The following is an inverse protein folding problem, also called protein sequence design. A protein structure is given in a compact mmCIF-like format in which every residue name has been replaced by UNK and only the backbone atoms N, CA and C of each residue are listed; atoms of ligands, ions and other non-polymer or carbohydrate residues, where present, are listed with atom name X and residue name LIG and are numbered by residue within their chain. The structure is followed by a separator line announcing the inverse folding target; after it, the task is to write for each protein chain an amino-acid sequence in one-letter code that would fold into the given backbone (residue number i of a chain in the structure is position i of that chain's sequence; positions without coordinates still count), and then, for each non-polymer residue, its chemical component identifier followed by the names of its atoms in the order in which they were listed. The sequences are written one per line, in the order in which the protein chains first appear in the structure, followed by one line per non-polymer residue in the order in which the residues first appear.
data_IF_908095412868
#
_entry.id   IF_908095412868
#
_cell.length_a   1.000
_cell.length_b   1.000
_cell.length_c   1.000
_cell.angle_alpha   90.00
_cell.angle_beta   90.00
_cell.angle_gamma   90.00
#
_symmetry.space_group_name_H-M   'P 1'
#
loop_
_entity.id
_entity.type
_entity.pdbx_description
1 polymer ?
#
# COMPACT_ATOMS: atom_id res chain seq x y z
N UNK A 1 -27.77 5.73 -9.92
CA UNK A 1 -26.72 6.26 -10.57
C UNK A 1 -25.68 6.29 -9.45
N UNK A 2 -24.53 5.42 -9.45
CA UNK A 2 -23.57 6.02 -8.04
C UNK A 2 -22.49 6.41 -8.25
N UNK A 3 -22.00 7.38 -7.47
CA UNK A 3 -20.69 8.00 -7.79
C UNK A 3 -19.58 7.81 -6.89
N UNK A 4 -18.75 7.30 -7.24
CA UNK A 4 -17.91 6.71 -6.67
C UNK A 4 -16.33 7.95 -6.95
N UNK A 5 -15.92 8.37 -5.52
CA UNK A 5 -14.51 9.33 -5.54
C UNK A 5 -12.97 8.56 -4.92
N UNK A 6 -12.31 8.12 -5.58
CA UNK A 6 -11.49 7.49 -5.19
C UNK A 6 -9.92 8.08 -6.07
N UNK A 7 -8.66 8.08 -5.21
CA UNK A 7 -7.76 8.05 -5.64
C UNK A 7 -6.78 6.74 -5.52
N UNK A 8 -7.29 5.84 -5.49
CA UNK A 8 -6.69 4.18 -5.82
C UNK A 8 -8.31 3.24 -6.36
N UNK A 9 -7.84 3.28 -7.97
CA UNK A 9 -8.16 2.89 -8.23
C UNK A 9 -8.83 0.82 -8.26
N UNK A 10 -7.58 0.29 -7.21
CA UNK A 10 -7.71 -1.02 -7.24
C UNK A 10 -8.92 -1.61 -6.63
N UNK A 11 -9.34 -1.29 -5.77
CA UNK A 11 -10.58 -0.83 -4.52
C UNK A 11 -11.81 -0.65 -5.44
N UNK A 12 -11.95 0.51 -6.14
CA UNK A 12 -12.95 0.87 -6.93
C UNK A 12 -13.53 0.16 -8.31
N UNK A 13 -12.61 -0.95 -8.27
CA UNK A 13 -12.83 -1.83 -9.87
C UNK A 13 -13.15 -2.99 -9.57
N UNK A 14 -13.20 -3.18 -8.10
CA UNK A 14 -14.05 -4.50 -7.46
C UNK A 14 -15.53 -4.32 -7.66
N UNK A 15 -15.69 -2.76 -7.64
CA UNK A 15 -17.61 -2.95 -8.53
C UNK A 15 -17.51 -2.50 -10.07
N UNK A 16 -18.69 -2.93 -10.23
CA UNK A 16 -19.39 -3.36 -11.90
C UNK A 16 -19.31 -1.84 -12.06
N UNK A 17 -17.63 -1.25 -12.17
CA UNK A 17 -17.84 0.35 -12.67
C UNK A 17 -18.36 0.27 -14.31
N UNK A 18 -19.04 0.86 -14.59
CA UNK A 18 -19.29 0.97 -16.74
C UNK A 18 -18.27 2.38 -17.33
N UNK A 19 -18.12 3.33 -16.32
CA UNK A 19 -17.80 4.58 -17.08
C UNK A 19 -16.47 4.97 -15.72
N UNK A 20 -15.58 6.10 -16.03
CA UNK A 20 -14.14 6.19 -15.62
C UNK A 20 -14.02 7.87 -15.85
N UNK A 21 -14.18 8.66 -14.86
CA UNK A 21 -13.87 10.05 -15.41
C UNK A 21 -12.73 10.97 -14.29
N UNK A 22 -11.69 10.78 -15.69
CA UNK A 22 -10.29 11.19 -15.13
C UNK A 22 -10.63 12.63 -14.61
N UNK A 23 -10.07 13.48 -13.51
CA UNK A 23 -10.37 14.45 -13.52
C UNK A 23 -8.67 15.15 -13.23
N UNK A 24 -8.07 15.97 -13.73
CA UNK A 24 -6.58 16.61 -13.01
C UNK A 24 -6.99 18.30 -13.36
N UNK A 25 -5.97 19.01 -12.49
CA UNK A 25 -5.91 20.57 -12.70
C UNK A 25 -7.28 20.91 -12.90
N UNK A 26 -8.88 20.21 -12.19
CA UNK A 26 -10.04 20.90 -12.45
C UNK A 26 -10.70 20.77 -13.64
N UNK A 27 -9.76 19.87 -14.68
CA UNK A 27 -10.54 19.47 -15.94
C UNK A 27 -10.34 17.72 -16.02
N UNK A 28 -11.98 17.98 -17.11
CA UNK A 28 -11.92 16.36 -17.26
C UNK A 28 -10.82 15.99 -18.59
N UNK A 29 -9.97 15.08 -18.16
CA UNK A 29 -9.00 14.51 -19.14
C UNK A 29 -9.50 13.10 -19.66
N UNK A 30 -10.10 12.36 -19.00
CA UNK A 30 -10.68 11.35 -19.37
C UNK A 30 -12.18 10.76 -19.36
N UNK A 31 -13.00 10.48 -20.33
CA UNK A 31 -14.31 9.75 -19.74
C UNK A 31 -14.36 8.46 -20.86
N UNK A 32 -13.95 7.28 -20.17
CA UNK A 32 -14.08 5.98 -21.08
C UNK A 32 -14.19 5.14 -20.19
N UNK A 33 -13.96 4.12 -20.74
CA UNK A 33 -14.35 2.94 -19.73
C UNK A 33 -12.81 2.20 -19.41
N UNK A 34 -13.11 1.82 -18.11
CA UNK A 34 -12.56 1.42 -16.87
C UNK A 34 -11.27 0.80 -17.86
N UNK A 35 -11.46 -0.70 -18.39
CA UNK A 35 -10.28 -1.10 -19.10
C UNK A 35 -9.63 -0.24 -20.63
N UNK A 36 -10.32 0.75 -20.89
CA UNK A 36 -9.21 1.37 -21.66
C UNK A 36 -8.62 2.45 -21.02
N UNK A 37 -9.08 2.88 -19.64
CA UNK A 37 -8.18 3.66 -18.78
C UNK A 37 -7.01 3.27 -18.56
N UNK A 38 -7.18 1.53 -18.07
CA UNK A 38 -5.72 0.85 -17.67
C UNK A 38 -5.01 0.39 -19.04
N UNK A 39 -5.58 0.63 -19.86
CA UNK A 39 -4.68 0.46 -20.82
C UNK A 39 -3.65 1.39 -21.52
N UNK A 40 -4.06 2.32 -21.22
CA UNK A 40 -3.32 3.81 -21.13
C UNK A 40 -2.65 4.25 -20.18
N UNK A 41 -1.64 5.60 -20.55
CA UNK A 41 -0.76 6.10 -19.44
C UNK A 41 -1.11 7.24 -19.20
N UNK A 42 -1.99 7.23 -19.10
CA UNK A 42 -3.39 8.70 -18.34
C UNK A 42 -2.72 8.53 -17.02
N UNK A 43 -3.01 7.40 -16.13
CA UNK A 43 -3.17 7.42 -14.62
C UNK A 43 -1.69 7.75 -14.38
N UNK A 44 -0.48 7.73 -14.67
CA UNK A 44 0.20 8.01 -14.38
C UNK A 44 1.08 9.51 -15.15
N UNK A 45 0.46 10.14 -15.76
CA UNK A 45 0.23 11.22 -16.06
C UNK A 45 -0.68 12.19 -15.16
N UNK A 46 -1.42 11.69 -14.74
CA UNK A 46 -2.02 12.49 -13.60
C UNK A 46 -1.76 12.07 -12.28
N UNK A 47 -0.26 11.84 -12.28
CA UNK A 47 0.03 11.13 -10.80
C UNK A 47 -0.65 10.23 -10.15
N UNK A 48 -1.84 9.90 -10.60
CA UNK A 48 -1.94 8.64 -9.98
C UNK A 48 -1.77 7.27 -10.24
N UNK A 49 -1.93 6.99 -9.07
CA UNK A 49 -0.71 5.12 -8.90
C UNK A 49 -1.81 4.45 -9.58
N UNK A 50 -1.19 3.77 -10.55
CA UNK A 50 -1.57 2.22 -11.37
C UNK A 50 -1.93 1.25 -10.21
N UNK A 51 -3.35 0.60 -10.18
CA UNK A 51 -2.86 -0.68 -9.80
C UNK A 51 -1.68 -1.60 -9.78
N UNK A 52 -1.27 -2.29 -8.98
CA UNK A 52 0.13 -3.16 -8.71
C UNK A 52 0.13 -3.99 -10.17
N UNK A 53 -1.43 -4.89 -10.58
CA UNK A 53 -0.93 -5.96 -11.03
C UNK A 53 -0.73 -5.44 -12.82
N UNK A 54 -1.44 -3.90 -13.06
CA UNK A 54 -1.12 -3.46 -14.32
C UNK A 54 0.44 -3.33 -14.40
N UNK A 55 0.67 -2.67 -13.36
CA UNK A 55 2.48 -1.98 -13.33
C UNK A 55 3.20 -3.72 -13.65
N UNK A 56 2.56 -4.62 -12.68
CA UNK A 56 3.71 -6.16 -13.21
C UNK A 56 3.54 -6.33 -14.51
N UNK A 57 2.50 -6.37 -14.95
CA UNK A 57 1.90 -6.52 -16.79
C UNK A 57 3.09 -6.09 -17.43
N UNK A 58 3.00 -4.61 -17.10
CA UNK A 58 3.89 -3.65 -17.88
C UNK A 58 5.57 -4.23 -17.80
N UNK A 59 5.22 -4.58 -16.57
CA UNK A 59 7.19 -4.77 -15.94
C UNK A 59 7.45 -5.81 -16.88
N UNK A 60 6.81 -6.99 -16.76
CA UNK A 60 6.82 -8.16 -17.29
C UNK A 60 6.92 -8.28 -18.99
N UNK A 61 6.89 -7.07 -19.58
CA UNK A 61 6.78 -7.15 -20.99
C UNK A 61 5.86 -7.25 -21.63
N UNK A 62 5.03 -7.78 -21.27
CA UNK A 62 3.15 -8.17 -21.88
C UNK A 62 2.16 -7.21 -22.02
N UNK A 63 1.13 -6.86 -23.27
CA UNK A 63 1.52 -5.93 -24.17
C UNK A 63 -0.50 -5.90 -22.94
N UNK A 64 -1.14 -4.81 -22.51
CA UNK A 64 -1.96 -4.53 -22.24
C UNK A 64 -3.22 -4.53 -22.77
N UNK A 65 -2.72 -4.24 -23.99
CA UNK A 65 -3.74 -4.50 -25.22
C UNK A 65 -4.15 -6.04 -25.45
N UNK A 66 -3.42 -6.74 -25.45
CA UNK A 66 -3.90 -8.33 -25.18
C UNK A 66 -5.35 -8.79 -24.72
N UNK A 67 -5.24 -7.86 -23.87
CA UNK A 67 -6.16 -8.55 -22.57
C UNK A 67 -7.77 -7.62 -23.48
N UNK A 68 -8.71 -8.17 -22.97
CA UNK A 68 -10.33 -8.28 -23.62
C UNK A 68 -10.63 -7.01 -22.41
N UNK A 69 -10.44 -7.96 -20.80
CA UNK A 69 -10.99 -6.79 -19.43
C UNK A 69 -9.78 -6.83 -18.95
N UNK A 70 -9.18 -6.01 -18.22
CA UNK A 70 -8.14 -5.68 -17.03
C UNK A 70 -9.23 -5.46 -15.94
N UNK A 71 -10.22 -4.81 -15.38
CA UNK A 71 -11.02 -5.16 -14.41
C UNK A 71 -10.96 -6.19 -13.28
N UNK A 72 -11.21 -7.11 -13.85
CA UNK A 72 -11.44 -8.59 -13.22
C UNK A 72 -10.12 -9.25 -13.35
N UNK A 73 -8.67 -8.70 -11.97
CA UNK A 73 -8.24 -9.52 -11.34
C UNK A 73 -7.48 -10.67 -11.52
N UNK A 74 -8.50 -11.83 -11.25
CA UNK A 74 -9.17 -12.94 -11.31
C UNK A 74 -9.22 -13.54 -12.26
N UNK A 75 -9.28 -13.21 -12.90
CA UNK A 75 -9.54 -13.41 -14.65
C UNK A 75 -7.82 -13.37 -15.74
N UNK A 76 -7.33 -12.59 -15.08
CA UNK A 76 -5.38 -12.56 -15.49
C UNK A 76 -4.56 -13.23 -14.59
N UNK A 77 -4.84 -14.29 -14.96
CA UNK A 77 -4.24 -15.86 -14.27
C UNK A 77 -4.09 -16.67 -15.42
N UNK A 78 -3.17 -16.51 -16.44
CA UNK A 78 -2.81 -17.60 -17.11
C UNK A 78 -1.12 -18.17 -16.51
N UNK A 79 -0.79 -19.26 -17.56
CA UNK A 79 0.24 -19.79 -17.50
C UNK A 79 1.31 -18.90 -18.06
N UNK A 80 0.94 -17.82 -18.81
CA UNK A 80 1.82 -17.22 -19.45
C UNK A 80 2.34 -15.61 -19.40
N UNK A 81 1.00 -15.23 -18.28
CA UNK A 81 1.46 -14.64 -17.33
C UNK A 81 2.17 -15.03 -15.97
N UNK A 82 1.95 -16.34 -15.08
CA UNK A 82 2.81 -16.31 -14.84
C UNK A 82 4.05 -16.92 -14.92
N UNK A 83 4.73 -17.43 -15.97
CA UNK A 83 6.04 -17.50 -16.50
C UNK A 83 6.51 -15.99 -16.82
N UNK A 84 5.84 -14.84 -17.16
CA UNK A 84 6.18 -13.73 -17.41
C UNK A 84 6.74 -12.82 -16.38
N UNK A 85 6.23 -13.16 -15.36
CA UNK A 85 6.00 -12.61 -13.72
C UNK A 85 7.10 -13.54 -13.27
N UNK A 86 7.57 -14.42 -13.53
CA UNK A 86 8.48 -15.87 -12.94
C UNK A 86 9.60 -14.74 -12.99
N UNK A 87 9.85 -14.72 -14.61
CA UNK A 87 11.52 -14.03 -15.16
C UNK A 87 11.75 -12.37 -14.02
N UNK A 88 10.91 -11.76 -13.81
CA UNK A 88 10.70 -10.35 -12.99
C UNK A 88 10.87 -10.76 -11.54
N UNK A 89 11.29 -11.96 -11.01
CA UNK A 89 11.26 -12.03 -9.71
C UNK A 89 12.85 -11.95 -9.00
N UNK A 90 13.08 -10.71 -8.38
CA UNK A 90 13.90 -10.12 -7.73
C UNK A 90 14.43 -11.03 -6.86
N UNK A 91 15.60 -10.82 -6.57
CA UNK A 91 15.59 -12.06 -4.85
C UNK A 91 15.70 -10.56 -3.90
N UNK A 92 14.48 -10.98 -3.28
CA UNK A 92 14.34 -10.50 -2.03
C UNK A 92 15.64 -10.90 -0.69
N UNK A 93 16.75 -9.68 -1.01
CA UNK A 93 17.34 -9.75 0.15
C UNK A 93 16.67 -9.68 1.47
N UNK A 94 16.67 -10.51 2.17
CA UNK A 94 16.72 -10.33 3.70
C UNK A 94 17.58 -9.56 4.18
N UNK A 95 16.99 -8.22 4.73
CA UNK A 95 17.70 -7.38 5.30
C UNK A 95 18.87 -7.91 6.22
N UNK A 96 20.20 -7.82 5.98
CA UNK A 96 21.16 -8.17 7.43
C UNK A 96 20.66 -7.58 8.28
N UNK A 97 20.79 -8.92 9.35
CA UNK A 97 20.11 -8.26 10.83
C UNK A 97 20.80 -7.26 11.74
N UNK A 98 20.31 -6.24 11.58
CA UNK A 98 21.44 -5.13 12.42
C UNK A 98 21.49 -5.45 13.82
N UNK A 99 22.57 -5.16 14.32
CA UNK A 99 23.40 -5.77 15.81
C UNK A 99 22.68 -4.58 17.09
N UNK A 100 23.41 -3.73 16.33
CA UNK A 100 23.60 -1.81 17.59
C UNK A 100 22.48 -2.19 17.74
N UNK A 101 21.45 -2.01 19.33
CA UNK A 101 20.33 -1.47 19.68
C UNK A 101 20.32 0.04 19.12
N UNK A 102 19.75 0.83 19.08
CA UNK A 102 19.28 2.14 18.49
C UNK A 102 17.71 2.79 19.59
N UNK A 103 16.91 1.80 19.76
CA UNK A 103 15.44 1.84 20.84
C UNK A 103 15.15 0.88 21.20
N UNK A 104 14.82 0.80 22.32
CA UNK A 104 14.44 -0.21 23.22
C UNK A 104 13.01 -0.26 23.76
N UNK A 105 11.88 -0.43 23.29
CA UNK A 105 10.68 -0.27 24.13
C UNK A 105 10.46 -1.52 24.82
N UNK A 106 9.80 -1.34 26.52
CA UNK A 106 9.70 -2.50 27.28
C UNK A 106 8.38 -1.92 27.55
N UNK A 107 7.11 -3.17 27.84
CA UNK A 107 6.29 -3.47 28.19
C UNK A 107 5.04 -1.88 28.00
N UNK A 108 5.57 -1.24 26.77
CA UNK A 108 4.74 -0.23 26.53
C UNK A 108 3.50 -0.16 26.56
N UNK A 109 2.86 0.69 27.19
CA UNK A 109 0.87 0.73 27.27
C UNK A 109 1.02 1.84 26.71
N UNK A 110 -0.35 2.37 26.27
CA UNK A 110 -0.75 3.25 25.89
C UNK A 110 -2.72 3.61 25.74
N UNK A 111 -3.60 4.84 25.92
CA UNK A 111 -5.02 4.68 26.07
C UNK A 111 -5.14 6.18 25.65
N UNK A 112 -5.69 6.85 24.69
CA UNK A 112 -6.56 8.14 24.84
C UNK A 112 -7.74 8.16 26.09
N UNK A 113 -8.74 6.79 25.92
CA UNK A 113 -10.19 6.46 26.42
C UNK A 113 -9.92 5.78 27.53
N UNK A 114 -10.94 4.78 27.90
CA UNK A 114 -10.60 3.60 28.78
C UNK A 114 -10.39 2.25 28.09
N UNK A 115 -10.58 2.31 26.58
CA UNK A 115 -9.46 1.08 25.78
C UNK A 115 -8.70 1.32 25.24
N UNK A 116 -7.49 0.27 25.76
CA UNK A 116 -5.77 0.82 25.64
C UNK A 116 -5.41 0.43 24.12
N UNK A 117 -5.02 1.50 23.13
CA UNK A 117 -4.63 0.99 21.99
C UNK A 117 -3.07 0.75 21.46
N UNK A 118 -2.50 0.78 22.39
CA UNK A 118 -0.99 0.08 22.91
C UNK A 118 -1.00 -0.73 23.98
N UNK A 119 -0.57 -2.34 23.81
CA UNK A 119 -0.87 -2.97 24.71
C UNK A 119 0.52 -3.93 25.11
N UNK A 120 1.49 -3.11 26.39
CA UNK A 120 2.50 -4.28 26.47
C UNK A 120 3.18 -4.46 25.24
N UNK A 121 3.57 -3.73 24.43
CA UNK A 121 4.71 -4.28 23.27
C UNK A 121 5.75 -3.59 23.54
N UNK A 122 6.89 -5.00 23.50
CA UNK A 122 8.07 -5.23 23.74
C UNK A 122 8.67 -4.81 22.52
N UNK A 123 9.92 -4.03 22.15
CA UNK A 123 10.35 -4.46 20.93
C UNK A 123 11.30 -3.63 20.68
N UNK A 124 12.63 -3.93 19.94
CA UNK A 124 14.06 -3.04 19.85
C UNK A 124 14.19 -2.67 18.24
N UNK A 125 14.26 -1.41 18.07
CA UNK A 125 15.03 -1.12 16.44
C UNK A 125 16.49 -0.71 17.29
N UNK A 126 17.08 -1.05 15.84
CA UNK A 126 18.58 -1.22 15.71
C UNK A 126 19.28 -0.23 14.67
N UNK A 127 20.03 0.01 15.13
CA UNK A 127 21.07 1.43 13.82
C UNK A 127 21.03 0.79 12.90
N UNK A 128 20.26 1.95 11.46
CA UNK A 128 20.28 1.66 10.32
C UNK A 128 19.55 0.67 10.05
N UNK A 129 18.34 0.24 10.73
CA UNK A 129 17.61 -0.65 10.49
C UNK A 129 16.16 0.00 9.69
N UNK A 130 15.76 -0.71 8.57
CA UNK A 130 14.31 0.27 7.91
C UNK A 130 13.16 -0.67 8.19
N UNK A 131 12.51 -0.34 9.17
CA UNK A 131 11.43 -1.22 9.89
C UNK A 131 10.05 -0.28 8.88
N UNK A 132 9.13 -0.97 8.53
CA UNK A 132 7.62 -0.61 8.32
C UNK A 132 6.37 -0.84 8.97
N UNK A 133 5.75 -0.25 9.43
CA UNK A 133 4.66 -0.33 10.76
C UNK A 133 3.08 -0.80 10.19
N UNK A 134 2.92 -1.74 9.93
CA UNK A 134 1.54 -2.26 8.97
C UNK A 134 0.71 -2.47 9.65
N UNK A 135 -0.65 -2.55 9.58
CA UNK A 135 -1.83 -3.00 9.98
C UNK A 135 -3.15 -1.42 9.45
N UNK A 136 -4.26 -2.24 10.07
CA UNK A 136 -5.62 -1.59 9.48
C UNK A 136 -5.69 -0.48 10.10
N UNK A 137 -7.05 0.47 9.40
CA UNK A 137 -7.51 1.91 10.37
C UNK A 137 -7.40 1.75 11.83
N UNK A 138 -7.22 2.13 12.47
CA UNK A 138 -7.38 2.24 14.25
C UNK A 138 -6.52 1.35 15.01
N UNK A 139 -6.00 0.81 13.89
CA UNK A 139 -4.90 -0.42 14.82
C UNK A 139 -3.95 0.44 15.53
N UNK A 140 -3.93 1.52 15.93
CA UNK A 140 -2.97 2.45 16.55
C UNK A 140 -1.70 2.91 16.15
N UNK A 141 -1.27 2.71 14.48
CA UNK A 141 -0.14 3.03 14.22
C UNK A 141 0.21 4.96 14.62
N UNK A 142 -0.45 5.32 13.88
CA UNK A 142 0.04 6.66 14.34
C UNK A 142 0.40 7.06 15.44
N UNK A 143 -0.66 6.80 17.05
CA UNK A 143 -0.38 6.70 17.92
C UNK A 143 1.22 5.84 18.51
N UNK A 144 1.28 5.11 18.20
CA UNK A 144 2.75 4.45 18.34
C UNK A 144 3.82 5.35 17.88
N UNK A 145 3.67 5.76 16.77
CA UNK A 145 4.53 6.74 15.66
C UNK A 145 4.85 7.76 16.82
N UNK A 146 3.88 8.66 16.98
CA UNK A 146 3.81 9.56 18.15
C UNK A 146 4.38 9.56 19.66
N UNK A 147 4.32 8.14 20.45
CA UNK A 147 4.78 7.31 20.88
C UNK A 147 6.25 7.61 21.37
N UNK A 148 6.40 6.72 20.32
CA UNK A 148 8.00 6.89 19.87
C UNK A 148 9.25 7.48 19.82
N UNK A 149 8.26 8.51 19.39
CA UNK A 149 9.09 10.07 19.19
C UNK A 149 9.16 11.04 20.32
N UNK A 150 8.59 10.39 21.67
CA UNK A 150 8.31 11.33 22.89
C UNK A 150 7.07 12.25 22.76
N UNK A 151 6.58 12.56 21.44
CA UNK A 151 5.34 13.96 22.11
C UNK A 151 3.64 12.93 22.81
N UNK A 152 4.02 12.21 22.98
CA UNK A 152 3.30 11.38 24.23
C UNK A 152 3.77 10.69 24.84
N UNK A 153 3.60 11.08 26.45
CA UNK A 153 4.12 10.09 27.50
C UNK A 153 3.30 8.61 27.53
N UNK A 154 4.72 7.83 27.89
CA UNK A 154 4.21 6.31 28.31
C UNK A 154 3.70 6.53 29.75
N UNK A 155 2.28 5.95 29.90
CA UNK A 155 1.45 5.39 30.94
C UNK A 155 1.61 4.32 31.56
N UNK A 156 2.72 3.27 30.81
CA UNK A 156 3.53 2.24 31.69
C UNK A 156 3.86 1.82 30.56
N UNK A 157 5.72 1.67 30.80
CA UNK A 157 6.78 0.35 30.11
C UNK A 157 7.82 1.97 30.22
N UNK A 158 8.62 1.78 30.02
CA UNK A 158 10.00 2.20 29.85
C UNK A 158 10.63 2.42 27.91
N UNK A 159 11.18 3.76 27.63
CA UNK A 159 11.81 3.62 26.49
C UNK A 159 13.28 3.73 26.68
N UNK A 160 14.49 2.93 26.34
CA UNK A 160 15.66 2.94 26.60
C UNK A 160 16.63 2.81 25.26
N UNK A 161 17.61 4.00 25.03
CA UNK A 161 18.02 4.63 24.10
C UNK A 161 19.26 3.83 24.28
#
# INVERSE_FOLDING_TARGET
TTIIIEHRLEEVLAAPVDRVILIDEGKIIADIAPTELLKSDLLSKCGIREPLYITALKRSGLSLTEFPDLTQVDQLVSPKIAAALAKQQGTFCSPSKKKTPLLTLKDVSFHFSKEPIIKGIDITLHQGEMVSLVGHNGAGKSTWSILITGFLPFQKGELVC
#
